data_IF_102576057177
#
_entry.id   IF_102576057177
#
_cell.length_a   1.000
_cell.length_b   1.000
_cell.length_c   1.000
_cell.angle_alpha   90.00
_cell.angle_beta   90.00
_cell.angle_gamma   90.00
#
_symmetry.space_group_name_H-M   'P 1'
#
loop_
_entity.id
_entity.type
_entity.pdbx_description
1 polymer ?
#
# COMPACT_ATOMS: atom_id res chain seq x y z
N UNK A 1 37.43 40.43 0.27
CA UNK A 1 35.88 40.03 -0.21
C UNK A 1 35.68 39.45 0.83
N UNK A 2 34.59 40.06 1.66
CA UNK A 2 34.10 38.95 2.67
C UNK A 2 33.34 37.85 1.94
N UNK A 3 33.90 36.64 3.17
CA UNK A 3 33.23 35.32 2.62
C UNK A 3 31.64 35.04 3.02
N UNK A 4 30.77 34.39 2.53
CA UNK A 4 29.15 34.36 3.00
C UNK A 4 29.30 34.38 4.01
N UNK A 5 28.27 34.76 4.76
CA UNK A 5 27.73 34.37 6.06
C UNK A 5 27.19 33.22 6.33
N UNK A 6 27.81 32.46 7.26
CA UNK A 6 26.73 31.05 7.81
C UNK A 6 25.51 31.08 7.86
N UNK A 7 24.67 30.03 7.20
CA UNK A 7 22.94 30.13 7.39
C UNK A 7 23.00 29.90 9.00
N UNK A 8 22.03 30.25 9.26
CA UNK A 8 21.54 30.47 10.70
C UNK A 8 20.39 28.99 11.00
N UNK A 9 21.20 28.00 12.22
CA UNK A 9 20.28 27.07 12.12
C UNK A 9 18.78 27.64 12.30
N UNK A 10 17.69 26.91 11.94
CA UNK A 10 15.90 26.75 12.42
C UNK A 10 15.57 26.50 13.97
N UNK A 11 15.02 27.58 14.97
CA UNK A 11 14.88 26.69 16.24
C UNK A 11 13.70 25.31 16.08
N UNK A 12 14.66 24.66 17.18
CA UNK A 12 13.77 22.84 17.40
C UNK A 12 12.47 23.70 17.48
N UNK A 13 11.56 23.92 18.34
CA UNK A 13 10.06 24.78 18.25
C UNK A 13 9.72 25.25 16.76
N UNK A 14 9.92 25.62 15.88
CA UNK A 14 9.56 25.46 14.88
C UNK A 14 9.54 24.49 13.61
N UNK A 15 10.58 22.94 14.38
CA UNK A 15 10.36 22.35 13.51
C UNK A 15 9.15 21.42 13.77
N UNK A 16 8.57 20.56 12.45
CA UNK A 16 7.57 19.28 13.04
C UNK A 16 7.57 18.27 12.68
N UNK A 17 7.54 17.49 12.85
CA UNK A 17 6.95 16.13 12.54
C UNK A 17 6.23 15.60 11.73
N UNK A 18 7.04 15.05 10.54
CA UNK A 18 6.58 14.62 9.28
C UNK A 18 5.21 13.11 9.42
N UNK A 19 4.17 14.09 10.10
CA UNK A 19 3.12 13.03 10.65
C UNK A 19 2.07 12.99 9.26
N UNK A 20 1.29 11.79 9.34
CA UNK A 20 0.32 11.47 8.70
C UNK A 20 -0.78 12.82 8.56
N UNK A 21 -0.77 13.19 7.63
CA UNK A 21 -2.14 14.35 7.14
C UNK A 21 -3.56 13.73 7.99
N UNK A 22 -4.39 14.60 8.38
CA UNK A 22 -5.80 14.94 8.61
C UNK A 22 -6.50 15.55 7.59
N UNK A 23 -7.26 14.79 7.54
CA UNK A 23 -8.84 15.36 6.76
C UNK A 23 -9.89 15.94 7.27
N UNK A 24 -10.11 16.61 6.83
CA UNK A 24 -11.80 17.52 7.33
C UNK A 24 -13.02 16.88 6.40
N UNK A 25 -12.85 16.09 5.16
CA UNK A 25 -13.74 16.36 4.31
C UNK A 25 -13.51 14.41 3.84
N UNK A 26 -14.75 13.90 3.43
CA UNK A 26 -13.96 12.66 2.97
C UNK A 26 -14.03 12.56 1.32
N UNK A 27 -14.10 13.07 0.49
CA UNK A 27 -13.54 13.46 -0.79
C UNK A 27 -12.29 13.80 -0.78
N UNK A 28 -11.40 14.84 0.30
CA UNK A 28 -10.12 14.76 0.77
C UNK A 28 -9.55 13.72 1.42
N UNK A 29 -10.20 13.05 2.10
CA UNK A 29 -8.98 11.98 2.54
C UNK A 29 -9.40 10.61 1.12
N UNK A 30 -10.52 10.44 0.69
CA UNK A 30 -10.45 9.53 -0.67
C UNK A 30 -9.36 9.93 -1.62
N UNK A 31 -9.38 11.22 -2.35
CA UNK A 31 -8.53 11.92 -2.99
C UNK A 31 -6.90 11.59 -2.32
N UNK A 32 -6.66 11.73 -0.92
CA UNK A 32 -5.29 11.65 -1.03
C UNK A 32 -5.35 9.99 -0.89
N UNK A 33 -6.18 8.78 -0.25
CA UNK A 33 -6.20 7.30 -0.51
C UNK A 33 -5.81 6.95 -1.65
N UNK A 34 -6.75 7.10 -2.73
CA UNK A 34 -6.51 7.01 -3.97
C UNK A 34 -4.82 7.54 -4.57
N UNK A 35 -4.62 8.82 -4.50
CA UNK A 35 -3.22 9.03 -4.70
C UNK A 35 -1.81 8.46 -4.40
N UNK A 36 -1.93 8.56 -2.73
CA UNK A 36 -0.65 7.02 -2.31
C UNK A 36 -1.41 5.61 -2.68
N UNK A 37 -2.43 5.31 -3.25
CA UNK A 37 -2.17 3.67 -3.58
C UNK A 37 -1.64 3.87 -5.20
N UNK A 38 -1.75 4.99 -5.97
CA UNK A 38 -1.25 4.85 -7.45
C UNK A 38 -0.20 5.31 -7.63
N UNK A 39 0.63 5.95 -6.01
CA UNK A 39 1.77 5.88 -5.73
C UNK A 39 2.68 4.64 -5.35
N UNK A 40 2.41 3.89 -4.38
CA UNK A 40 2.87 2.89 -4.16
C UNK A 40 2.72 1.56 -4.91
N UNK A 41 1.70 1.80 -5.95
CA UNK A 41 1.61 0.45 -7.05
C UNK A 41 3.18 1.07 -8.06
N UNK A 42 3.49 2.45 -8.54
CA UNK A 42 3.99 2.71 -8.98
C UNK A 42 5.78 2.45 -8.44
N UNK A 43 5.69 2.55 -7.12
CA UNK A 43 7.16 2.19 -6.60
C UNK A 43 7.47 0.75 -6.41
N UNK A 44 6.30 -0.48 -6.28
CA UNK A 44 6.03 -1.95 -6.36
C UNK A 44 6.49 -1.66 -7.97
N UNK A 45 6.22 -1.15 -8.69
CA UNK A 45 6.93 -1.12 -10.43
C UNK A 45 8.31 -1.30 -10.42
N UNK A 46 8.20 0.05 -10.32
CA UNK A 46 9.86 0.59 -10.02
C UNK A 46 10.62 -0.70 -9.46
N UNK A 47 10.39 -1.15 -8.29
CA UNK A 47 11.32 -2.25 -7.30
C UNK A 47 10.95 -3.58 -8.02
N UNK A 48 10.54 -3.71 -8.83
CA UNK A 48 10.21 -4.98 -9.66
C UNK A 48 9.34 -6.08 -8.87
N UNK A 49 8.52 -5.55 -7.87
CA UNK A 49 7.55 -6.87 -6.98
C UNK A 49 6.15 -6.74 -7.95
N UNK A 50 6.19 -6.33 -8.74
CA UNK A 50 4.80 -7.49 -9.48
C UNK A 50 5.94 -8.49 -10.74
N UNK A 51 4.71 -9.83 -10.44
CA UNK A 51 5.56 -10.52 -11.32
C UNK A 51 4.21 -11.06 -12.42
N UNK A 52 4.40 -10.98 -13.33
CA UNK A 52 3.62 -10.97 -14.74
C UNK A 52 2.55 -9.73 -14.27
N UNK A 53 1.25 -10.60 -14.42
CA UNK A 53 -0.22 -9.73 -14.11
C UNK A 53 -0.25 -9.78 -12.57
N UNK A 54 0.64 -10.22 -11.64
CA UNK A 54 0.21 -10.72 -9.93
C UNK A 54 0.60 -9.95 -9.27
N UNK A 55 0.07 -9.62 -7.61
CA UNK A 55 0.35 -8.63 -6.96
C UNK A 55 -0.95 -7.66 -7.09
N UNK A 56 -0.94 -6.68 -6.09
CA UNK A 56 -2.38 -6.14 -5.82
C UNK A 56 -1.86 -5.08 -4.48
N UNK A 57 -2.34 -3.67 -4.86
CA UNK A 57 -2.55 -2.89 -3.45
C UNK A 57 -3.95 -2.60 -3.33
N UNK A 58 -5.04 -3.21 -1.87
CA UNK A 58 -6.14 -2.58 -1.85
C UNK A 58 -6.24 -1.29 -0.91
N UNK A 59 -6.84 -0.08 -0.80
CA UNK A 59 -7.12 0.89 0.10
C UNK A 59 -8.92 1.40 0.28
N UNK A 60 -9.34 0.75 1.51
CA UNK A 60 -10.33 1.02 2.00
C UNK A 60 -11.03 2.48 1.46
N UNK A 61 -12.44 2.69 1.28
CA UNK A 61 -12.74 3.93 1.04
C UNK A 61 -12.82 4.25 2.31
N UNK A 62 -13.15 5.87 2.78
CA UNK A 62 -13.10 6.58 3.92
C UNK A 62 -14.71 6.38 3.94
N UNK A 63 -15.82 6.28 3.10
CA UNK A 63 -17.17 6.61 3.26
C UNK A 63 -17.98 5.30 3.13
N UNK A 64 -17.32 4.23 2.46
CA UNK A 64 -17.96 2.85 2.12
C UNK A 64 -17.15 1.80 2.44
N UNK A 65 -16.77 1.22 3.83
CA UNK A 65 -16.23 0.61 4.66
C UNK A 65 -15.97 -0.59 4.55
N UNK A 66 -16.99 -0.99 3.20
CA UNK A 66 -16.89 -2.90 2.52
C UNK A 66 -16.68 -2.33 1.12
N UNK A 67 -16.02 -0.85 0.48
CA UNK A 67 -15.30 -0.65 -0.64
C UNK A 67 -13.94 -0.33 -0.40
N UNK A 68 -13.35 -1.13 -1.53
CA UNK A 68 -11.76 -0.61 -1.42
C UNK A 68 -11.30 0.01 -3.09
N UNK A 69 -10.78 0.46 -3.08
CA UNK A 69 -9.88 1.00 -4.22
C UNK A 69 -8.30 0.01 -4.69
N UNK A 70 -8.45 -0.50 -5.79
CA UNK A 70 -7.47 -1.47 -6.32
C UNK A 70 -6.73 -0.96 -7.37
N UNK A 71 -5.87 -1.64 -8.20
CA UNK A 71 -5.14 -1.76 -9.30
C UNK A 71 -6.71 -2.43 -10.32
N UNK A 72 -6.16 -2.02 -12.01
CA UNK A 72 -7.02 -2.66 -12.59
C UNK A 72 -5.91 -4.25 -12.86
N UNK A 73 -6.68 -5.16 -12.96
CA UNK A 73 -6.16 -6.61 -13.85
C UNK A 73 -5.46 -6.42 -14.89
N UNK A 74 -4.04 -6.48 -15.12
CA UNK A 74 -3.58 -7.12 -16.51
C UNK A 74 -2.83 -5.42 -16.74
N UNK A 75 -2.72 -4.80 -15.57
CA UNK A 75 -2.12 -2.83 -15.98
C UNK A 75 -0.82 -3.40 -15.21
N UNK A 76 0.60 -2.73 -15.74
CA UNK A 76 1.91 -2.73 -14.98
C UNK A 76 1.41 -1.41 -14.07
N UNK A 77 2.25 -1.73 -13.39
CA UNK A 77 2.05 -1.28 -12.12
C UNK A 77 2.46 0.41 -12.24
N UNK A 78 4.09 0.45 -13.05
CA UNK A 78 4.77 1.40 -13.11
C UNK A 78 3.64 2.50 -14.18
N UNK A 79 2.77 2.44 -14.99
CA UNK A 79 1.80 2.96 -15.45
C UNK A 79 0.47 3.79 -14.62
N UNK A 80 -0.07 2.76 -14.00
CA UNK A 80 -1.58 2.99 -13.14
C UNK A 80 -1.14 4.40 -13.00
N UNK A 81 -2.15 5.23 -12.79
CA UNK A 81 -2.75 6.38 -12.76
C UNK A 81 -4.17 6.59 -11.59
N UNK A 82 -4.30 7.58 -11.15
CA UNK A 82 -5.59 7.43 -9.87
C UNK A 82 -6.64 7.48 -10.61
N UNK A 83 -6.96 8.08 -12.32
CA UNK A 83 -7.94 7.93 -12.55
C UNK A 83 -7.63 6.16 -13.27
N UNK A 84 -6.99 5.05 -13.36
CA UNK A 84 -7.43 3.97 -13.17
C UNK A 84 -7.45 2.91 -13.00
N UNK A 85 -7.61 3.67 -10.82
CA UNK A 85 -7.70 2.90 -9.99
C UNK A 85 -9.60 2.38 -10.25
N UNK A 86 -9.80 1.04 -9.58
CA UNK A 86 -11.36 0.29 -9.67
C UNK A 86 -11.28 0.99 -8.14
N UNK A 87 -12.57 1.05 -7.88
CA UNK A 87 -13.66 0.28 -6.56
C UNK A 87 -13.94 -1.02 -6.86
N UNK A 88 -13.83 -1.59 -5.89
CA UNK A 88 -14.69 -2.87 -5.87
C UNK A 88 -15.30 -3.04 -4.68
N UNK A 89 -16.73 -3.66 -4.09
CA UNK A 89 -16.93 -4.50 -2.85
C UNK A 89 -16.26 -5.44 -2.79
N UNK A 90 -17.21 -5.71 -1.13
CA UNK A 90 -16.50 -7.16 -0.29
C UNK A 90 -16.60 -8.37 -1.88
N UNK A 91 -17.15 -8.27 -2.60
CA UNK A 91 -17.48 -9.76 -2.93
C UNK A 91 -16.56 -9.14 -4.86
N UNK A 92 -15.96 -8.65 -4.20
CA UNK A 92 -15.02 -8.20 -5.76
C UNK A 92 -15.69 -8.11 -6.73
N UNK A 93 -17.12 -7.54 -6.58
CA UNK A 93 -17.70 -6.56 -7.86
C UNK A 93 -17.21 -4.87 -7.89
N UNK A 94 -17.00 -4.32 -9.26
CA UNK A 94 -16.96 -3.41 -9.47
C UNK A 94 -17.97 -2.68 -9.43
N UNK A 95 -17.66 -1.42 -8.57
CA UNK A 95 -18.69 -0.40 -8.30
C UNK A 95 -18.49 1.08 -8.97
N UNK A 96 -17.59 1.02 -9.31
CA UNK A 96 -16.58 2.34 -9.65
C UNK A 96 -15.15 1.94 -10.54
N UNK A 97 -15.08 2.39 -11.81
CA UNK A 97 -14.18 2.62 -12.68
C UNK A 97 -14.29 1.97 -14.20
N UNK A 98 -13.60 1.62 -15.11
CA UNK A 98 -13.40 0.49 -16.00
C UNK A 98 -13.01 -0.52 -16.45
N UNK A 99 -11.91 -0.91 -15.73
CA UNK A 99 -11.38 -2.23 -15.28
C UNK A 99 -11.88 -3.30 -14.99
N UNK A 100 -11.47 -4.81 -14.66
CA UNK A 100 -11.70 -5.49 -14.18
C UNK A 100 -10.67 -5.70 -12.90
N UNK A 101 -11.12 -6.67 -11.76
CA UNK A 101 -10.32 -7.02 -11.08
C UNK A 101 -10.11 -8.37 -10.74
N UNK A 102 -8.88 -8.90 -10.54
CA UNK A 102 -8.69 -10.02 -10.03
C UNK A 102 -9.69 -10.92 -9.00
N UNK A 103 -10.59 -11.21 -9.11
CA UNK A 103 -11.52 -11.50 -8.50
C UNK A 103 -10.73 -12.13 -7.12
N UNK A 104 -10.27 -13.62 -7.77
CA UNK A 104 -9.48 -14.32 -6.60
C UNK A 104 -8.70 -14.28 -6.09
N UNK A 105 -7.68 -13.39 -6.20
CA UNK A 105 -6.74 -12.53 -5.32
C UNK A 105 -7.28 -11.54 -4.39
N UNK A 106 -7.94 -10.53 -4.92
CA UNK A 106 -9.17 -9.83 -4.42
C UNK A 106 -9.76 -10.22 -2.86
N UNK A 107 -10.42 -11.51 -3.22
CA UNK A 107 -10.77 -12.29 -2.19
C UNK A 107 -9.93 -12.40 -0.70
N UNK A 108 -8.63 -12.04 -0.78
CA UNK A 108 -7.63 -12.45 0.07
C UNK A 108 -7.84 -11.37 0.98
N UNK A 109 -7.54 -9.91 0.15
CA UNK A 109 -7.26 -8.60 0.62
C UNK A 109 -8.79 -8.26 1.22
N UNK A 110 -10.22 -8.46 0.82
CA UNK A 110 -11.68 -8.69 1.19
C UNK A 110 -11.54 -9.39 2.48
N UNK A 111 -11.33 -10.69 2.76
CA UNK A 111 -11.24 -11.02 3.97
C UNK A 111 -10.23 -10.66 5.10
N UNK A 112 -9.43 -9.91 4.75
CA UNK A 112 -8.51 -9.10 6.00
C UNK A 112 -9.05 -8.09 6.14
N UNK A 113 -9.69 -7.35 5.19
CA UNK A 113 -10.47 -6.26 5.71
C UNK A 113 -11.27 -6.69 6.47
N UNK A 114 -12.49 -7.44 6.45
CA UNK A 114 -13.47 -7.97 6.95
C UNK A 114 -12.99 -8.32 8.76
N UNK A 115 -12.19 -8.47 8.64
CA UNK A 115 -11.44 -9.45 9.78
C UNK A 115 -10.77 -7.83 10.23
N UNK A 116 -10.29 -7.23 10.00
CA UNK A 116 -9.49 -5.91 10.47
C UNK A 116 -10.23 -4.95 10.21
N UNK A 117 -11.31 -4.62 10.47
CA UNK A 117 -11.78 -2.71 10.01
C UNK A 117 -11.08 -1.71 10.37
N UNK A 118 -9.79 -2.12 11.30
CA UNK A 118 -8.95 -0.99 11.41
C UNK A 118 -7.82 -0.50 10.41
N UNK A 119 -8.20 -1.75 9.22
CA UNK A 119 -6.73 -1.71 8.76
C UNK A 119 -7.18 -0.95 7.01
N UNK A 120 -6.55 0.01 6.89
CA UNK A 120 -6.88 0.92 5.90
C UNK A 120 -6.15 0.36 4.56
N UNK A 121 -4.95 -0.59 4.31
CA UNK A 121 -4.72 -1.04 3.27
C UNK A 121 -4.11 -2.09 3.26
N UNK A 122 -4.57 -2.68 2.40
CA UNK A 122 -3.55 -4.44 2.18
C UNK A 122 -2.53 -4.28 0.82
N UNK A 123 -1.52 -4.66 0.90
CA UNK A 123 -0.31 -4.62 0.19
C UNK A 123 0.52 -6.38 -0.28
N UNK A 124 0.25 -6.92 -1.57
CA UNK A 124 0.76 -8.44 -1.80
C UNK A 124 1.42 -8.34 -2.81
N UNK A 125 2.94 -8.51 -2.95
CA UNK A 125 3.53 -8.74 -3.68
C UNK A 125 4.24 -10.12 -4.24
N UNK A 126 4.73 -10.23 -5.58
CA UNK A 126 5.82 -11.45 -5.43
C UNK A 126 6.95 -11.24 -5.70
N UNK A 127 7.78 -10.37 -4.72
CA UNK A 127 9.29 -9.67 -4.54
C UNK A 127 10.22 -10.90 -4.90
N UNK A 128 11.13 -11.00 -5.46
CA UNK A 128 11.99 -11.95 -5.83
C UNK A 128 12.27 -12.76 -3.90
N UNK A 129 13.17 -11.79 -2.87
CA UNK A 129 12.98 -11.80 -1.81
C UNK A 129 12.33 -12.33 -0.67
N UNK A 130 11.14 -11.66 -1.02
CA UNK A 130 10.21 -12.20 -0.54
C UNK A 130 10.06 -13.61 -0.96
N UNK A 131 9.84 -13.97 -1.91
CA UNK A 131 9.25 -15.27 -2.69
C UNK A 131 10.54 -16.79 -2.04
N UNK A 132 11.53 -16.13 -2.28
CA UNK A 132 13.02 -17.08 -1.62
C UNK A 132 12.26 -17.36 -0.43
N UNK A 133 12.07 -16.53 0.21
CA UNK A 133 12.39 -16.63 1.83
C UNK A 133 10.78 -18.01 2.17
N UNK A 134 9.39 -17.56 1.59
CA UNK A 134 8.46 -17.43 1.77
C UNK A 134 8.44 -19.47 1.53
N UNK A 135 9.19 -19.72 0.68
CA UNK A 135 9.72 -21.13 -0.14
C UNK A 135 10.39 -22.23 1.28
N UNK A 136 10.67 -21.45 2.21
CA UNK A 136 11.37 -22.02 3.05
C UNK A 136 10.59 -22.35 4.15
N UNK A 137 9.58 -21.80 4.09
CA UNK A 137 8.46 -21.74 5.64
C UNK A 137 9.17 -21.59 7.28
N UNK A 138 9.81 -20.57 6.96
CA UNK A 138 10.13 -20.11 8.16
C UNK A 138 10.03 -18.30 8.33
N UNK A 139 9.69 -18.21 9.60
CA UNK A 139 9.58 -16.84 9.92
C UNK A 139 11.19 -16.16 9.73
N UNK A 140 10.82 -14.66 9.66
CA UNK A 140 11.84 -13.91 9.47
C UNK A 140 12.50 -13.60 10.93
N UNK A 141 13.65 -13.61 11.29
CA UNK A 141 14.96 -13.72 12.14
C UNK A 141 15.07 -12.13 12.37
N UNK A 142 15.13 -11.47 13.62
CA UNK A 142 15.78 -10.36 14.06
C UNK A 142 17.17 -10.40 14.21
N UNK A 143 17.70 -10.14 13.02
CA UNK A 143 19.47 -10.25 13.01
C UNK A 143 19.96 -8.94 12.12
N UNK A 144 18.87 -8.07 11.57
CA UNK A 144 19.25 -6.47 11.63
C UNK A 144 18.13 -5.68 11.80
N UNK A 145 18.84 -4.50 11.81
CA UNK A 145 17.82 -3.15 12.63
C UNK A 145 16.12 -3.16 11.41
N UNK A 146 16.36 -3.51 10.46
CA UNK A 146 15.08 -3.38 9.67
C UNK A 146 14.39 -4.85 9.91
N UNK A 147 14.92 -6.18 10.18
CA UNK A 147 14.14 -7.01 10.76
C UNK A 147 13.24 -6.89 11.85
N UNK A 148 14.07 -6.37 12.70
CA UNK A 148 13.55 -5.86 14.23
C UNK A 148 12.33 -5.32 14.17
N UNK A 149 11.79 -4.92 13.05
CA UNK A 149 10.65 -3.77 12.86
C UNK A 149 9.27 -4.84 12.67
N UNK A 150 9.52 -6.09 12.29
CA UNK A 150 9.21 -7.23 12.66
C UNK A 150 8.51 -8.39 13.76
N UNK A 151 9.80 -8.05 14.29
CA UNK A 151 9.46 -9.33 15.57
C UNK A 151 8.97 -9.41 16.21
N UNK A 152 8.90 -10.19 16.41
CA UNK A 152 6.99 -11.10 17.00
C UNK A 152 5.48 -10.67 16.02
N UNK A 153 5.83 -9.68 15.54
CA UNK A 153 4.84 -9.07 14.31
C UNK A 153 4.56 -9.09 13.06
N UNK A 154 5.03 -10.40 12.69
CA UNK A 154 4.66 -11.32 11.15
C UNK A 154 3.79 -12.91 11.12
N UNK A 155 3.28 -13.59 10.71
CA UNK A 155 2.92 -14.74 10.54
C UNK A 155 3.01 -15.80 9.14
N UNK A 156 3.35 -16.79 9.77
CA UNK A 156 3.90 -17.76 8.48
C UNK A 156 2.36 -18.32 8.84
N UNK A 157 1.70 -18.72 6.92
CA UNK A 157 0.64 -19.17 6.57
C UNK A 157 0.98 -20.98 5.97
N UNK A 158 0.93 -21.58 6.93
CA UNK A 158 1.34 -22.83 6.54
C UNK A 158 -0.33 -24.42 5.85
N UNK A 159 -0.71 -23.54 4.74
CA UNK A 159 -1.81 -24.48 4.38
C UNK A 159 -2.32 -26.02 4.64
#
# INVERSE_FOLDING_TARGET
MQGPTPPVPLPTDQLQFAMPPMYDSLDDERRHRKERLAGALRIFGRLGFEDGVSGHITARDPEYSDCFWVNPFGMPFKHVTVSDLVMANQDGQVIEGRYHVNQAAFTVHAQVHAARPDVVAVAHCHSVHGRALSALGDLLDPISQESCAFYEDHALYDP
#
